data_IF_459644660106
#
_entry.id   IF_459644660106
#
_cell.length_a   1.000
_cell.length_b   1.000
_cell.length_c   1.000
_cell.angle_alpha   90.00
_cell.angle_beta   90.00
_cell.angle_gamma   90.00
#
_symmetry.space_group_name_H-M   'P 1'
#
loop_
_entity.id
_entity.type
_entity.pdbx_description
1 polymer ?
#
# COMPACT_ATOMS: atom_id res chain seq x y z
N UNK A 1 -11.31 57.97 1.35
CA UNK A 1 -12.20 57.79 2.47
C UNK A 1 -11.64 56.24 3.33
N UNK A 2 -11.48 55.10 1.97
CA UNK A 2 -11.34 54.13 2.68
C UNK A 2 -10.41 53.51 3.97
N UNK A 3 -9.30 54.01 3.86
CA UNK A 3 -7.88 53.69 4.72
C UNK A 3 -8.38 54.22 5.95
N UNK A 4 -9.00 54.76 6.61
CA UNK A 4 -9.58 55.70 7.59
C UNK A 4 -10.88 54.26 8.27
N UNK A 5 -11.14 53.67 7.41
CA UNK A 5 -11.96 52.74 7.66
C UNK A 5 -10.90 51.42 8.11
N UNK A 6 -10.18 50.88 7.54
CA UNK A 6 -9.08 49.87 7.79
C UNK A 6 -8.20 50.30 8.92
N UNK A 7 -7.73 51.55 9.19
CA UNK A 7 -7.37 51.71 10.38
C UNK A 7 -8.21 52.01 11.42
N UNK A 8 -9.30 51.88 11.43
CA UNK A 8 -10.34 51.86 12.71
C UNK A 8 -10.58 50.42 13.23
N UNK A 9 -10.80 49.52 12.07
CA UNK A 9 -10.52 48.45 12.45
C UNK A 9 -9.77 47.50 12.56
N UNK A 10 -8.17 47.90 12.24
CA UNK A 10 -6.99 47.56 12.89
C UNK A 10 -6.89 48.54 14.41
N UNK A 11 -6.98 49.22 14.66
CA UNK A 11 -7.22 50.17 15.74
C UNK A 11 -8.16 49.05 16.75
N UNK A 12 -9.40 48.50 16.38
CA UNK A 12 -10.22 47.83 17.01
C UNK A 12 -9.88 47.02 17.75
N UNK A 13 -8.85 46.25 17.04
CA UNK A 13 -8.35 44.61 17.22
C UNK A 13 -7.19 45.04 18.08
N UNK A 14 -6.36 45.97 18.14
CA UNK A 14 -5.31 46.27 19.36
C UNK A 14 -5.48 47.10 20.78
N UNK A 15 -6.21 47.22 21.21
CA UNK A 15 -6.93 48.42 22.25
C UNK A 15 -7.11 47.29 23.24
N UNK A 16 -7.83 45.86 22.73
CA UNK A 16 -8.93 45.06 23.88
C UNK A 16 -7.99 44.03 24.53
N UNK A 17 -6.39 44.15 24.50
CA UNK A 17 -5.33 43.58 25.13
C UNK A 17 -4.87 43.91 26.38
N UNK A 18 -5.02 45.23 26.78
CA UNK A 18 -4.26 45.76 27.66
C UNK A 18 -4.73 46.28 28.87
N UNK A 19 -5.53 45.13 29.60
CA UNK A 19 -5.73 45.39 31.20
C UNK A 19 -6.24 44.00 31.76
N UNK A 20 -5.54 42.94 32.05
CA UNK A 20 -5.90 41.95 33.25
C UNK A 20 -4.72 41.25 33.87
N UNK A 21 -4.30 41.74 34.82
CA UNK A 21 -2.84 41.38 35.96
C UNK A 21 -4.03 40.08 36.37
N UNK A 22 -3.54 38.52 35.91
CA UNK A 22 -3.83 37.29 37.04
C UNK A 22 -3.45 36.47 36.18
N UNK A 23 -2.39 35.90 36.77
CA UNK A 23 -1.68 34.06 37.10
C UNK A 23 -1.45 33.38 35.93
N UNK A 24 -0.23 33.12 36.12
CA UNK A 24 0.61 32.26 35.33
C UNK A 24 -0.11 30.33 35.94
N UNK A 25 -1.01 30.66 34.86
CA UNK A 25 -1.48 28.88 34.02
C UNK A 25 -1.88 28.89 32.41
N UNK A 26 -1.31 29.16 31.79
CA UNK A 26 -1.01 28.79 29.91
C UNK A 26 -0.38 27.35 29.61
N UNK A 27 -0.93 26.03 30.78
CA UNK A 27 -0.70 24.86 29.79
C UNK A 27 -0.56 25.03 28.01
N UNK A 28 1.15 25.04 27.89
CA UNK A 28 0.99 25.04 26.70
C UNK A 28 0.01 23.55 25.83
N UNK A 29 -0.81 24.21 25.50
CA UNK A 29 -1.79 23.09 24.54
C UNK A 29 -0.86 22.32 23.76
N UNK A 30 -0.34 21.52 23.75
CA UNK A 30 0.25 20.09 23.48
C UNK A 30 -0.45 19.97 21.92
N UNK A 31 0.07 20.74 20.86
CA UNK A 31 -0.47 21.16 19.34
C UNK A 31 0.84 20.11 19.33
N UNK A 32 0.56 18.63 19.12
CA UNK A 32 0.93 17.76 18.63
C UNK A 32 1.31 17.93 16.99
N UNK A 33 2.63 18.85 16.99
CA UNK A 33 2.99 18.50 15.63
C UNK A 33 2.79 18.07 14.48
N UNK A 34 1.90 18.73 13.99
CA UNK A 34 1.46 19.44 12.35
C UNK A 34 2.61 19.24 12.02
N UNK A 35 3.89 19.79 12.15
CA UNK A 35 4.87 19.77 11.90
C UNK A 35 5.83 18.48 11.46
N UNK A 36 5.48 17.43 12.60
CA UNK A 36 6.15 16.12 12.38
C UNK A 36 5.18 15.71 11.08
N UNK A 37 4.29 15.74 10.86
CA UNK A 37 3.46 14.80 9.79
C UNK A 37 4.04 15.80 8.45
N UNK A 38 4.15 16.85 8.53
CA UNK A 38 4.30 17.32 6.87
C UNK A 38 6.11 16.75 6.97
N UNK A 39 6.86 16.56 7.95
CA UNK A 39 8.05 16.41 7.83
C UNK A 39 8.36 14.48 7.10
N UNK A 40 7.33 14.13 7.90
CA UNK A 40 7.06 12.69 7.40
C UNK A 40 6.28 12.76 5.54
N UNK A 41 5.28 13.33 5.38
CA UNK A 41 4.98 13.48 4.33
C UNK A 41 6.15 13.67 3.50
N UNK A 42 6.71 14.68 3.22
CA UNK A 42 7.79 15.25 2.70
C UNK A 42 8.90 14.21 2.65
N UNK A 43 9.14 13.52 3.72
CA UNK A 43 10.05 12.29 3.50
C UNK A 43 9.36 10.92 2.17
N UNK A 44 8.07 10.60 2.20
CA UNK A 44 7.48 9.96 1.65
C UNK A 44 7.53 10.29 0.25
N UNK A 45 7.46 11.64 0.10
CA UNK A 45 7.49 12.32 -1.46
C UNK A 45 9.27 12.09 -1.94
N UNK A 46 10.06 12.32 -1.28
CA UNK A 46 11.26 12.02 -1.71
C UNK A 46 11.62 10.31 -1.67
N UNK A 47 10.69 9.43 -0.80
CA UNK A 47 10.84 7.83 -1.76
C UNK A 47 10.16 7.56 -2.55
N UNK A 48 9.17 8.23 -2.87
CA UNK A 48 8.48 7.82 -4.49
C UNK A 48 9.52 8.66 -5.24
N UNK A 49 10.34 9.55 -5.47
CA UNK A 49 11.24 10.18 -6.31
C UNK A 49 12.51 8.71 -6.59
N UNK A 50 12.88 8.14 -5.30
CA UNK A 50 13.99 7.55 -5.10
C UNK A 50 13.54 6.13 -5.77
N UNK A 51 12.13 5.74 -5.85
CA UNK A 51 11.71 4.69 -6.29
C UNK A 51 11.50 4.87 -8.06
N UNK A 52 10.87 6.01 -8.50
CA UNK A 52 11.30 6.47 -9.85
C UNK A 52 12.62 6.34 -10.55
N UNK A 53 14.05 6.91 -9.70
CA UNK A 53 14.96 6.88 -9.88
C UNK A 53 15.95 5.00 -10.03
N UNK A 54 15.51 4.74 -9.02
CA UNK A 54 15.87 2.83 -8.82
C UNK A 54 15.21 1.98 -10.54
N UNK A 55 13.79 2.82 -10.90
CA UNK A 55 13.29 2.28 -11.44
C UNK A 55 13.67 2.64 -13.44
N UNK A 56 14.74 3.52 -13.20
CA UNK A 56 15.49 3.82 -14.36
C UNK A 56 16.74 3.17 -14.52
N UNK A 57 17.49 2.86 -13.70
CA UNK A 57 18.67 2.08 -13.59
C UNK A 57 18.71 1.09 -14.39
N UNK A 58 19.67 0.69 -15.33
CA UNK A 58 19.80 0.18 -16.56
C UNK A 58 20.87 -1.42 -15.29
N UNK A 59 20.06 -2.01 -14.69
CA UNK A 59 20.39 -3.19 -13.64
C UNK A 59 19.53 -4.02 -14.28
N UNK A 60 19.76 -5.57 -14.27
CA UNK A 60 19.22 -6.58 -14.36
C UNK A 60 17.60 -6.67 -13.92
N UNK A 61 16.87 -6.71 -14.14
CA UNK A 61 15.06 -6.47 -13.82
C UNK A 61 14.94 -7.43 -12.43
N UNK A 62 15.33 -8.61 -12.15
CA UNK A 62 15.34 -8.84 -10.92
C UNK A 62 15.74 -8.26 -9.77
N UNK A 63 17.05 -7.91 -9.80
CA UNK A 63 17.74 -6.66 -8.94
C UNK A 63 17.13 -5.92 -8.62
N UNK A 64 16.60 -5.03 -9.65
CA UNK A 64 15.67 -4.08 -9.71
C UNK A 64 14.18 -4.05 -8.82
N UNK A 65 13.67 -5.23 -8.97
CA UNK A 65 12.08 -5.33 -8.07
C UNK A 65 12.55 -6.22 -7.27
N UNK A 66 13.79 -6.31 -6.35
CA UNK A 66 14.19 -7.09 -5.07
C UNK A 66 14.39 -5.31 -4.33
N UNK A 67 15.44 -4.56 -4.88
CA UNK A 67 15.19 -3.39 -4.25
C UNK A 67 14.15 -2.56 -3.90
N UNK A 68 13.06 -2.87 -4.98
CA UNK A 68 11.98 -1.67 -4.96
C UNK A 68 11.15 -2.06 -3.78
N UNK A 69 11.34 -3.43 -3.83
CA UNK A 69 10.05 -4.18 -2.74
C UNK A 69 10.52 -4.11 -1.47
N UNK A 70 12.06 -3.49 -1.11
CA UNK A 70 12.93 -3.26 0.17
C UNK A 70 12.45 -1.57 0.72
N UNK A 71 12.66 -1.03 -0.76
CA UNK A 71 12.03 0.42 -0.36
C UNK A 71 10.55 0.41 0.08
N UNK A 72 9.96 -0.05 -0.30
CA UNK A 72 8.26 -0.55 -0.92
C UNK A 72 7.70 -0.72 0.78
N UNK A 73 8.61 -2.37 1.70
CA UNK A 73 8.39 -2.51 2.57
C UNK A 73 8.81 -1.24 4.02
N UNK A 74 10.21 -0.13 3.20
CA UNK A 74 10.04 0.83 4.09
C UNK A 74 9.09 1.62 4.58
N UNK A 75 8.46 2.35 3.25
CA UNK A 75 7.48 3.11 2.91
C UNK A 75 6.40 2.48 4.16
N UNK A 76 6.06 1.19 3.85
CA UNK A 76 5.11 0.71 4.13
C UNK A 76 4.66 1.15 6.01
N UNK A 77 6.10 0.76 6.05
CA UNK A 77 6.42 0.93 7.64
C UNK A 77 6.20 2.18 8.15
N UNK A 78 6.62 3.01 7.68
CA UNK A 78 7.14 4.56 7.87
C UNK A 78 5.43 5.16 7.87
N UNK A 79 4.65 4.84 7.05
CA UNK A 79 3.27 5.18 6.44
C UNK A 79 2.36 4.22 7.98
N UNK A 80 2.61 2.99 7.90
CA UNK A 80 2.06 2.56 9.74
C UNK A 80 1.94 3.30 11.02
N UNK A 81 3.70 3.96 10.83
CA UNK A 81 3.77 3.92 12.26
C UNK A 81 3.46 5.60 12.87
N UNK A 82 3.36 6.31 11.31
CA UNK A 82 3.25 7.94 11.75
C UNK A 82 2.12 8.25 11.03
N UNK A 83 1.46 7.71 10.09
CA UNK A 83 -0.17 8.05 9.67
C UNK A 83 -1.06 7.56 10.09
N UNK A 84 -1.15 6.64 10.83
CA UNK A 84 -1.95 5.98 11.80
C UNK A 84 -1.68 5.68 12.72
N UNK A 85 -0.94 6.70 13.82
CA UNK A 85 -0.94 6.84 14.75
C UNK A 85 -0.44 5.69 15.74
N UNK A 86 0.28 4.51 15.20
CA UNK A 86 0.18 3.21 16.08
C UNK A 86 1.34 3.49 17.12
N UNK A 87 1.92 4.63 17.51
CA UNK A 87 2.84 4.98 18.79
C UNK A 87 2.21 5.45 19.50
N UNK A 88 1.32 6.47 19.32
CA UNK A 88 0.95 7.20 20.20
C UNK A 88 -0.70 7.00 20.53
N UNK A 89 -1.50 5.94 19.98
CA UNK A 89 -2.39 5.70 20.04
C UNK A 89 -2.23 4.00 21.23
N UNK A 90 -3.09 3.34 21.98
CA UNK A 90 -3.38 2.20 22.80
C UNK A 90 -2.89 1.59 22.17
N UNK A 91 -1.73 0.24 22.76
CA UNK A 91 -1.16 -0.64 22.25
C UNK A 91 -2.40 -1.93 22.15
N UNK A 92 -3.60 -1.89 22.48
CA UNK A 92 -4.48 -2.28 21.93
C UNK A 92 -4.78 -2.17 20.22
N UNK A 93 -4.78 -1.19 19.73
CA UNK A 93 -4.68 -1.14 18.23
C UNK A 93 -3.51 -1.70 17.23
N UNK A 94 -2.51 -1.46 17.89
CA UNK A 94 -1.07 -2.17 17.15
C UNK A 94 -0.89 -3.58 17.59
N UNK A 95 -1.51 -3.98 18.36
CA UNK A 95 -2.06 -5.70 18.15
C UNK A 95 -3.24 -6.26 17.27
N UNK A 96 -4.15 -5.64 17.03
CA UNK A 96 -5.28 -5.48 16.21
C UNK A 96 -4.85 -5.17 14.82
N UNK A 97 -3.96 -4.31 14.64
CA UNK A 97 -3.23 -4.21 13.15
C UNK A 97 -2.36 -5.22 12.88
N UNK A 98 -1.18 -5.57 14.11
CA UNK A 98 -0.35 -6.65 13.87
C UNK A 98 -1.04 -7.90 13.07
N UNK A 99 -2.02 -8.33 14.02
CA UNK A 99 -3.25 -9.61 13.78
C UNK A 99 -3.59 -9.49 12.21
N UNK A 100 -4.25 -8.74 12.02
CA UNK A 100 -4.71 -8.77 10.72
C UNK A 100 -3.54 -8.60 9.25
N UNK A 101 -2.52 -8.07 9.91
CA UNK A 101 -1.10 -8.43 8.73
C UNK A 101 -0.83 -9.72 8.88
N UNK A 102 -0.58 -10.29 9.93
CA UNK A 102 -0.87 -11.94 10.00
C UNK A 102 -1.37 -12.43 9.52
N UNK A 103 -2.84 -12.59 9.37
CA UNK A 103 -4.09 -13.32 8.86
C UNK A 103 -3.49 -13.13 7.51
N UNK A 104 -3.40 -11.67 6.80
CA UNK A 104 -3.31 -11.46 5.39
C UNK A 104 -1.91 -12.20 5.27
N UNK A 105 -0.29 -12.08 5.51
CA UNK A 105 0.35 -12.97 5.30
C UNK A 105 0.25 -14.26 5.25
N UNK A 106 -0.68 -15.33 6.15
CA UNK A 106 -0.77 -16.42 6.12
C UNK A 106 -2.08 -16.93 4.90
N UNK A 107 -3.17 -16.19 5.25
CA UNK A 107 -4.08 -16.32 3.27
C UNK A 107 -2.99 -16.19 2.04
N UNK A 108 -2.01 -14.92 2.57
CA UNK A 108 -1.39 -14.58 0.76
C UNK A 108 -0.46 -15.49 0.57
N UNK A 109 0.34 -16.51 1.99
CA UNK A 109 0.95 -17.50 1.24
C UNK A 109 0.69 -18.65 0.79
N UNK A 110 -0.75 -19.05 1.78
CA UNK A 110 -2.12 -20.65 1.17
C UNK A 110 -2.04 -20.10 -0.06
N UNK A 111 -2.88 -19.04 -0.51
CA UNK A 111 -3.34 -19.10 -1.74
C UNK A 111 -2.09 -19.11 -3.03
N UNK A 112 -1.10 -18.26 -2.96
CA UNK A 112 0.00 -18.42 -3.66
C UNK A 112 0.38 -20.31 -3.98
N UNK A 113 0.89 -20.75 -2.44
CA UNK A 113 1.17 -22.03 -2.43
C UNK A 113 -0.01 -22.72 -3.79
N UNK A 114 -1.14 -22.42 -3.46
CA UNK A 114 -2.39 -23.27 -4.06
C UNK A 114 -2.27 -23.11 -5.65
N UNK A 115 -1.65 -21.51 -6.09
CA UNK A 115 -1.78 -21.01 -7.29
C UNK A 115 -0.61 -21.66 -7.83
N UNK A 116 0.99 -21.90 -7.34
CA UNK A 116 1.47 -22.64 -7.86
C UNK A 116 1.38 -23.88 -8.03
N UNK A 117 0.79 -24.70 -6.64
CA UNK A 117 0.25 -26.31 -7.15
C UNK A 117 -0.33 -26.32 -8.14
N UNK A 118 -1.86 -25.37 -8.72
CA UNK A 118 -2.58 -25.77 -9.96
C UNK A 118 -1.57 -25.40 -10.33
N UNK A 119 -0.37 -24.55 -10.92
CA UNK A 119 -0.06 -24.40 -12.51
C UNK A 119 0.59 -26.02 -12.31
N UNK A 120 1.72 -26.67 -11.67
CA UNK A 120 2.14 -27.53 -11.37
C UNK A 120 1.49 -28.78 -11.98
N UNK A 121 0.95 -29.19 -11.67
CA UNK A 121 -0.48 -30.03 -12.20
C UNK A 121 -1.03 -29.70 -13.25
N UNK A 122 -1.07 -27.92 -13.51
CA UNK A 122 -1.98 -27.72 -15.33
C UNK A 122 -0.86 -27.83 -16.10
N UNK A 123 0.27 -27.60 -15.68
CA UNK A 123 1.55 -27.93 -16.74
C UNK A 123 1.64 -29.30 -17.35
N UNK A 124 1.55 -30.38 -16.48
CA UNK A 124 1.47 -31.96 -16.63
C UNK A 124 0.20 -32.43 -17.18
N UNK A 125 -0.82 -31.92 -16.90
CA UNK A 125 -2.52 -32.17 -17.49
C UNK A 125 -2.79 -31.26 -18.57
N UNK A 126 -2.11 -30.24 -19.17
CA UNK A 126 -2.67 -29.12 -20.04
C UNK A 126 -1.85 -30.12 -20.98
N UNK A 127 -0.61 -30.87 -20.98
CA UNK A 127 -0.83 -31.49 -22.16
C UNK A 127 -1.14 -32.82 -22.21
N UNK A 128 -2.01 -33.19 -21.26
CA UNK A 128 -3.21 -34.59 -21.35
C UNK A 128 -4.46 -33.91 -22.23
N UNK A 129 -4.78 -33.22 -21.72
CA UNK A 129 -5.96 -32.42 -22.99
C UNK A 129 -5.50 -32.46 -24.13
N UNK A 130 -4.29 -32.16 -24.56
CA UNK A 130 -4.33 -31.73 -25.62
C UNK A 130 -3.47 -33.28 -26.39
N UNK A 131 -2.80 -34.12 -25.69
CA UNK A 131 -2.32 -35.45 -26.12
C UNK A 131 -3.58 -36.26 -26.02
N UNK A 132 -4.61 -36.54 -25.30
CA UNK A 132 -6.14 -36.38 -26.13
C UNK A 132 -6.15 -36.25 -27.56
N UNK A 133 -5.59 -35.40 -27.79
CA UNK A 133 -5.62 -34.60 -29.53
C UNK A 133 -5.12 -34.87 -30.49
N UNK A 134 -4.70 -35.52 -31.66
CA UNK A 134 -3.90 -35.84 -32.39
C UNK A 134 -3.20 -34.18 -32.99
N UNK A 135 -2.21 -34.07 -33.88
CA UNK A 135 -1.99 -32.91 -34.28
C UNK A 135 -2.78 -32.46 -35.50
N UNK A 136 -3.89 -33.53 -35.79
CA UNK A 136 -4.69 -33.26 -36.78
C UNK A 136 -6.13 -33.14 -36.02
N UNK A 137 -6.00 -32.73 -34.87
CA UNK A 137 -7.21 -32.07 -33.92
C UNK A 137 -8.46 -33.54 -33.13
N UNK A 138 -7.85 -34.65 -33.71
CA UNK A 138 -9.08 -36.22 -33.64
C UNK A 138 -8.34 -36.51 -32.07
N UNK A 139 -9.04 -36.91 -31.04
CA UNK A 139 -9.29 -37.49 -29.69
C UNK A 139 -8.26 -38.74 -29.88
N UNK A 140 -7.19 -38.89 -28.92
CA UNK A 140 -6.94 -40.69 -28.52
C UNK A 140 -7.89 -41.50 -28.11
N UNK A 141 -7.81 -43.01 -28.77
CA UNK A 141 -8.90 -44.19 -28.55
C UNK A 141 -8.36 -44.31 -27.15
N UNK A 142 -7.61 -44.46 -26.21
CA UNK A 142 -7.78 -44.67 -24.84
C UNK A 142 -7.84 -42.95 -23.71
N UNK A 143 -8.35 -42.52 -24.43
CA UNK A 143 -8.02 -40.87 -23.70
C UNK A 143 -9.83 -41.35 -23.42
N UNK A 144 -10.15 -40.14 -22.17
CA UNK A 144 -11.34 -39.96 -21.96
C UNK A 144 -12.67 -39.49 -23.07
N UNK A 145 -13.33 -40.70 -23.30
CA UNK A 145 -14.22 -40.71 -24.29
C UNK A 145 -15.48 -40.19 -24.46
N UNK A 146 -15.35 -38.72 -25.37
CA UNK A 146 -15.98 -38.13 -26.07
C UNK A 146 -16.90 -38.55 -27.31
N UNK A 147 -18.36 -38.47 -27.00
CA UNK A 147 -19.49 -39.17 -27.73
C UNK A 147 -19.09 -39.18 -29.36
N UNK A 148 -18.64 -40.24 -30.57
CA UNK A 148 -18.41 -40.32 -31.59
C UNK A 148 -19.50 -40.03 -32.13
N UNK A 149 -20.61 -39.75 -32.98
CA UNK A 149 -21.67 -39.65 -34.08
C UNK A 149 -21.93 -38.20 -34.69
N UNK A 150 -21.00 -37.23 -35.54
CA UNK A 150 -21.22 -36.28 -36.10
C UNK A 150 -19.80 -36.43 -36.86
N UNK A 151 -19.91 -37.02 -38.07
CA UNK A 151 -20.00 -37.26 -39.10
C UNK A 151 -20.71 -36.18 -40.64
N UNK A 152 -19.46 -36.60 -41.19
CA UNK A 152 -19.18 -36.20 -43.03
C UNK A 152 -19.67 -34.92 -42.89
N UNK A 153 -18.64 -33.93 -43.32
CA UNK A 153 -18.05 -33.71 -45.27
C UNK A 153 -17.07 -32.92 -45.34
#
# INVERSE_FOLDING_TARGET
MFKRLLKSIKNKSSENSSSANSENHKKGHELLSIKLYFAVFAALLVMIFINIGISRLPLPGFWVTLLLLIVAMIQMVLVAVFFMELIHEDKFYSFVFGSAILFMLLFFTITLLELRGRDYFHKDEGIRVLRGVDQNGNYSPAGPKFDNEQEKK
#
